data_IF_623684957896
#
_entry.id   IF_623684957896
#
_cell.length_a   1.000
_cell.length_b   1.000
_cell.length_c   1.000
_cell.angle_alpha   90.00
_cell.angle_beta   90.00
_cell.angle_gamma   90.00
#
_symmetry.space_group_name_H-M   'P 1'
#
loop_
_entity.id
_entity.type
_entity.pdbx_description
1 polymer ?
#
# COMPACT_ATOMS: atom_id res chain seq x y z
N UNK A 1 2.59 27.43 23.57
CA UNK A 1 2.17 29.16 22.73
C UNK A 1 2.23 30.01 23.56
N UNK A 2 3.19 30.72 22.92
CA UNK A 2 3.92 32.04 23.36
C UNK A 2 2.93 33.12 23.36
N UNK A 3 1.68 33.68 23.91
CA UNK A 3 1.04 34.20 23.74
C UNK A 3 1.07 35.38 25.00
N UNK A 4 1.41 36.73 23.87
CA UNK A 4 1.56 38.01 24.37
C UNK A 4 0.24 39.03 23.74
N UNK A 5 -0.19 40.06 24.69
CA UNK A 5 -0.34 41.09 23.97
C UNK A 5 -0.36 41.84 22.86
N UNK A 6 -1.42 42.40 22.15
CA UNK A 6 -1.00 43.04 21.12
C UNK A 6 -0.12 44.31 21.36
N UNK A 7 0.03 45.28 22.48
CA UNK A 7 0.77 46.36 22.61
C UNK A 7 2.31 45.93 23.14
N UNK A 8 2.50 44.88 23.76
CA UNK A 8 3.44 43.79 23.89
C UNK A 8 4.70 43.09 22.70
N UNK A 9 3.72 42.81 21.77
CA UNK A 9 4.01 42.55 20.43
C UNK A 9 4.35 43.43 19.67
N UNK A 10 3.78 44.47 19.46
CA UNK A 10 3.77 45.62 18.79
C UNK A 10 4.91 46.07 19.34
N UNK A 11 5.72 46.70 20.43
CA UNK A 11 6.91 47.17 20.84
C UNK A 11 7.63 46.00 20.44
N UNK A 12 7.82 45.24 20.56
CA UNK A 12 8.89 44.52 20.64
C UNK A 12 9.52 44.05 18.63
N UNK A 13 8.35 44.49 17.98
CA UNK A 13 8.58 44.78 16.55
C UNK A 13 8.96 45.72 16.12
N UNK A 14 8.68 47.25 16.93
CA UNK A 14 9.26 47.75 16.76
C UNK A 14 10.42 48.69 17.26
N UNK A 15 11.13 47.90 18.15
CA UNK A 15 12.60 47.63 18.88
C UNK A 15 13.20 46.75 18.14
N UNK A 16 12.89 45.62 17.36
CA UNK A 16 13.15 44.76 16.66
C UNK A 16 12.88 44.34 15.28
N UNK A 17 13.39 45.76 14.12
CA UNK A 17 12.88 45.52 12.88
C UNK A 17 13.32 44.71 11.81
N UNK A 18 14.39 43.44 12.24
CA UNK A 18 14.73 41.97 12.02
C UNK A 18 13.70 40.82 12.19
N UNK A 19 12.61 41.29 13.15
CA UNK A 19 11.59 40.27 12.76
C UNK A 19 10.37 40.63 12.00
N UNK A 20 10.63 42.13 10.91
CA UNK A 20 9.17 42.39 10.64
C UNK A 20 9.19 41.31 9.31
N UNK A 21 10.32 40.91 8.76
CA UNK A 21 9.96 39.72 8.00
C UNK A 21 9.61 38.16 8.10
N UNK A 22 9.16 37.81 9.41
CA UNK A 22 8.46 36.46 9.43
C UNK A 22 7.34 36.89 10.36
N UNK A 23 6.93 38.28 10.30
CA UNK A 23 5.63 37.84 11.02
C UNK A 23 4.11 37.99 10.22
N UNK A 24 3.26 36.80 10.32
CA UNK A 24 2.16 36.39 9.44
C UNK A 24 2.95 35.54 8.61
N UNK A 25 3.78 35.44 8.42
CA UNK A 25 4.02 34.58 7.51
C UNK A 25 3.07 33.24 7.68
N UNK A 26 2.69 32.10 6.77
CA UNK A 26 2.42 30.85 6.71
C UNK A 26 3.63 30.06 6.81
N UNK A 27 3.54 28.97 7.76
CA UNK A 27 4.83 28.40 7.62
C UNK A 27 4.65 27.07 6.91
N UNK A 28 5.25 27.21 5.41
CA UNK A 28 5.36 26.24 4.07
C UNK A 28 5.06 24.90 4.80
N UNK A 29 4.15 23.91 4.61
CA UNK A 29 3.76 22.63 4.95
C UNK A 29 3.66 22.65 6.54
N UNK A 30 2.85 23.59 6.96
CA UNK A 30 2.35 23.20 8.58
C UNK A 30 1.84 21.70 8.66
N UNK A 31 0.46 21.66 7.64
CA UNK A 31 -0.01 20.83 7.94
C UNK A 31 0.07 19.25 7.23
N UNK A 32 1.40 19.18 7.20
CA UNK A 32 2.32 18.09 6.85
C UNK A 32 2.94 17.63 7.97
N UNK A 33 3.97 18.82 8.26
CA UNK A 33 4.57 18.48 9.73
C UNK A 33 3.30 18.39 11.02
N UNK A 34 2.45 19.03 10.92
CA UNK A 34 1.56 18.21 11.72
C UNK A 34 1.10 16.76 11.94
N UNK A 35 1.09 16.30 10.88
CA UNK A 35 0.95 15.01 10.63
C UNK A 35 1.50 13.99 11.28
N UNK A 36 3.44 14.62 11.11
CA UNK A 36 4.54 13.58 11.42
C UNK A 36 4.89 14.36 13.05
N UNK A 37 4.63 14.51 13.18
CA UNK A 37 4.87 15.16 14.30
C UNK A 37 4.13 14.53 15.39
N UNK A 38 2.85 14.28 15.07
CA UNK A 38 1.55 13.94 15.53
C UNK A 38 0.96 15.54 16.24
N UNK A 39 -0.38 14.92 16.65
CA UNK A 39 -1.08 15.55 17.16
C UNK A 39 -0.76 15.62 18.78
N UNK A 40 0.79 15.82 19.42
CA UNK A 40 0.92 15.87 20.93
C UNK A 40 0.64 17.33 21.73
N UNK A 41 -0.08 17.30 22.22
CA UNK A 41 -0.52 18.34 22.95
C UNK A 41 0.06 18.01 24.08
N UNK A 42 1.16 18.50 24.09
CA UNK A 42 2.09 18.83 25.37
C UNK A 42 1.66 19.08 26.24
N UNK A 43 1.15 17.83 27.47
CA UNK A 43 0.23 18.29 28.65
C UNK A 43 1.12 18.77 30.10
N UNK A 44 1.98 19.61 29.78
CA UNK A 44 2.95 20.11 30.23
C UNK A 44 3.02 19.95 31.65
N UNK A 45 2.79 18.67 31.75
CA UNK A 45 3.14 17.81 33.70
C UNK A 45 4.62 17.51 33.59
N UNK A 46 5.40 18.02 33.40
CA UNK A 46 7.00 18.12 33.68
C UNK A 46 7.61 19.62 33.18
N UNK A 47 6.28 20.78 32.67
CA UNK A 47 7.23 22.15 32.81
C UNK A 47 7.62 22.50 34.11
N UNK A 48 8.88 22.66 34.61
CA UNK A 48 9.09 23.13 35.90
C UNK A 48 9.05 24.54 35.85
N UNK A 49 8.29 25.05 36.40
CA UNK A 49 8.20 26.40 36.93
C UNK A 49 9.61 27.02 37.66
N UNK A 50 10.01 28.17 37.71
CA UNK A 50 10.77 29.15 38.80
C UNK A 50 10.65 28.89 40.13
N UNK A 51 9.77 28.71 40.99
CA UNK A 51 8.82 28.47 41.68
C UNK A 51 9.13 26.77 42.46
N UNK A 52 9.84 25.66 41.26
CA UNK A 52 10.35 24.34 41.62
C UNK A 52 11.71 24.38 41.55
N UNK A 53 12.30 25.13 41.60
CA UNK A 53 13.61 25.01 42.06
C UNK A 53 14.26 25.69 43.74
N UNK A 54 13.98 24.31 44.61
CA UNK A 54 14.36 24.30 45.18
C UNK A 54 15.89 25.08 45.83
N UNK A 55 15.51 26.20 46.32
CA UNK A 55 17.13 26.89 46.54
C UNK A 55 17.16 26.58 48.32
N UNK A 56 17.38 25.79 48.84
CA UNK A 56 18.08 25.64 49.90
C UNK A 56 19.01 24.85 49.84
N UNK A 57 19.86 25.73 51.42
CA UNK A 57 21.90 25.58 50.97
C UNK A 57 22.02 24.79 51.95
N UNK A 58 23.48 24.24 51.26
CA UNK A 58 24.20 23.82 52.50
C UNK A 58 25.03 22.74 51.19
N UNK A 59 26.64 23.86 51.37
CA UNK A 59 27.54 23.50 50.98
C UNK A 59 28.70 24.75 50.22
N UNK A 60 29.15 25.27 50.54
CA UNK A 60 30.45 26.22 49.88
C UNK A 60 31.61 25.69 49.37
N UNK A 61 31.99 25.70 48.64
CA UNK A 61 33.19 25.98 48.26
C UNK A 61 33.60 26.94 47.26
N UNK A 62 34.20 28.43 47.33
CA UNK A 62 33.87 29.47 46.40
C UNK A 62 35.84 29.21 45.82
N UNK A 63 35.38 28.89 44.12
CA UNK A 63 36.39 29.67 43.12
C UNK A 63 37.67 29.97 42.85
N UNK A 64 38.93 29.49 41.90
CA UNK A 64 38.67 30.12 40.66
C UNK A 64 39.25 29.72 39.81
N UNK A 65 38.86 29.34 38.33
CA UNK A 65 38.55 29.79 36.98
C UNK A 65 39.73 28.60 36.56
N UNK A 66 40.00 28.22 34.85
CA UNK A 66 39.85 28.25 33.49
C UNK A 66 39.28 27.38 32.85
N UNK A 67 38.93 27.62 31.77
CA UNK A 67 37.47 26.86 31.08
C UNK A 67 38.02 26.18 29.55
N UNK A 68 38.32 24.74 30.12
CA UNK A 68 38.74 23.92 28.37
C UNK A 68 38.45 22.60 29.38
N UNK A 69 38.45 21.85 28.39
CA UNK A 69 38.76 20.01 28.17
C UNK A 69 37.72 19.34 28.91
N UNK A 70 37.12 18.17 28.22
CA UNK A 70 37.48 16.85 27.40
C UNK A 70 37.12 15.85 28.39
N UNK A 71 36.30 15.11 28.12
CA UNK A 71 36.71 13.38 27.90
C UNK A 71 37.02 12.55 29.08
N UNK A 72 35.85 11.09 29.18
CA UNK A 72 36.69 10.21 29.90
C UNK A 72 36.01 10.01 31.25
N UNK A 73 35.05 9.09 31.69
CA UNK A 73 35.19 7.78 31.74
C UNK A 73 33.43 7.25 32.73
N UNK A 74 33.76 5.88 32.20
CA UNK A 74 32.80 4.95 33.04
C UNK A 74 32.41 5.17 34.20
N UNK A 75 31.36 5.17 35.28
CA UNK A 75 30.82 4.30 36.71
C UNK A 75 29.42 3.86 36.13
N UNK A 76 29.38 2.47 35.67
CA UNK A 76 28.24 1.72 35.79
C UNK A 76 27.87 1.48 37.18
N UNK A 77 26.37 2.05 36.57
CA UNK A 77 25.46 2.08 37.92
C UNK A 77 24.23 1.25 37.00
N UNK A 78 24.15 0.25 37.68
CA UNK A 78 22.83 -1.20 37.70
C UNK A 78 21.63 -0.32 38.15
N UNK A 79 20.76 0.08 37.28
CA UNK A 79 19.58 0.42 38.54
C UNK A 79 18.75 -0.31 37.46
N UNK A 80 18.14 -1.87 37.89
CA UNK A 80 16.74 -2.64 37.34
C UNK A 80 15.71 -1.42 37.23
N UNK A 81 15.23 -1.12 36.57
CA UNK A 81 13.84 -0.64 36.79
C UNK A 81 12.87 -0.92 35.72
N UNK A 82 11.67 -2.29 35.92
CA UNK A 82 10.47 -2.65 35.34
C UNK A 82 10.48 -2.18 33.64
N UNK A 83 10.73 -2.89 33.07
CA UNK A 83 10.22 -2.88 31.89
C UNK A 83 8.83 -2.17 31.13
N UNK A 84 9.15 -0.85 30.79
CA UNK A 84 7.97 -0.20 30.10
C UNK A 84 7.05 -1.02 29.27
N UNK A 85 6.07 -1.66 29.56
CA UNK A 85 5.05 -2.42 28.30
C UNK A 85 5.25 -1.63 26.97
N UNK A 86 5.86 -2.00 26.34
CA UNK A 86 5.64 -1.60 24.78
C UNK A 86 4.51 -2.15 24.26
N UNK A 87 3.37 -1.00 23.93
CA UNK A 87 1.66 -0.66 23.94
C UNK A 87 1.91 -0.82 22.36
N UNK A 88 2.30 -2.34 21.94
CA UNK A 88 1.70 -2.12 20.58
C UNK A 88 0.32 -1.40 19.69
N UNK A 89 0.56 -0.55 19.87
CA UNK A 89 -0.75 -0.11 18.82
C UNK A 89 -0.58 -0.70 17.61
N UNK A 90 -1.89 -1.62 17.74
CA UNK A 90 -2.93 -2.43 16.60
C UNK A 90 -2.71 -1.31 15.62
N UNK A 91 -2.49 -1.31 14.46
CA UNK A 91 -2.58 -0.80 13.35
C UNK A 91 -3.33 -1.21 12.40
N UNK A 92 -4.68 -0.23 12.74
CA UNK A 92 -5.96 -0.43 12.13
C UNK A 92 -5.93 -0.05 10.38
N UNK A 93 -5.10 0.63 10.31
CA UNK A 93 -4.97 1.17 8.92
C UNK A 93 -4.23 0.13 7.91
N UNK A 94 -3.16 -1.07 8.74
CA UNK A 94 -2.40 -2.06 7.72
C UNK A 94 -3.93 -2.77 7.44
N UNK A 95 -4.55 -3.34 8.23
CA UNK A 95 -6.17 -4.03 7.16
C UNK A 95 -6.75 -3.44 6.53
N UNK A 96 -6.47 -2.35 6.00
CA UNK A 96 -7.34 -1.66 5.14
C UNK A 96 -6.12 -1.94 3.73
N UNK A 97 -4.92 -1.73 3.99
CA UNK A 97 -3.77 -1.88 2.90
C UNK A 97 -3.91 -3.18 2.73
N UNK A 98 -3.77 -3.82 3.06
CA UNK A 98 -4.21 -5.45 2.71
C UNK A 98 -5.18 -6.14 2.18
N UNK A 99 -6.53 -5.61 2.76
CA UNK A 99 -7.57 -5.81 2.41
C UNK A 99 -7.79 -5.24 0.44
N UNK A 100 -7.17 -4.05 0.46
CA UNK A 100 -6.56 -3.65 -0.95
C UNK A 100 -5.77 -4.48 -1.85
N UNK A 101 -4.58 -4.67 -1.32
CA UNK A 101 -3.81 -5.60 -2.01
C UNK A 101 -4.18 -7.04 -1.80
N UNK A 102 -4.67 -7.38 -1.13
CA UNK A 102 -5.83 -9.10 -1.34
C UNK A 102 -6.75 -8.73 -2.75
N UNK A 103 -7.57 -7.83 -2.55
CA UNK A 103 -8.41 -7.43 -3.61
C UNK A 103 -8.11 -7.18 -5.47
N UNK A 104 -6.89 -6.28 -5.19
CA UNK A 104 -6.33 -6.46 -6.62
C UNK A 104 -4.98 -7.53 -7.08
N UNK A 105 -4.78 -8.53 -6.19
CA UNK A 105 -4.08 -9.87 -6.51
C UNK A 105 -5.82 -10.89 -7.34
N UNK A 106 -7.02 -10.80 -6.15
CA UNK A 106 -7.56 -11.18 -7.11
C UNK A 106 -8.01 -11.20 -8.25
N UNK A 107 -8.15 -9.60 -8.99
CA UNK A 107 -8.35 -9.25 -9.72
C UNK A 107 -7.47 -9.56 -10.77
N UNK A 108 -6.34 -9.46 -10.40
CA UNK A 108 -5.02 -9.83 -11.11
C UNK A 108 -4.64 -11.07 -11.33
N UNK A 109 -5.44 -11.62 -10.58
CA UNK A 109 -5.39 -13.73 -10.82
C UNK A 109 -6.73 -13.55 -11.89
N UNK A 110 -7.72 -12.93 -11.86
CA UNK A 110 -8.95 -13.36 -12.85
C UNK A 110 -8.82 -12.58 -14.61
N UNK A 111 -7.55 -11.85 -14.70
CA UNK A 111 -7.42 -11.05 -15.73
C UNK A 111 -6.39 -12.03 -16.18
N UNK A 112 -5.16 -12.81 -15.56
CA UNK A 112 -4.61 -13.50 -16.14
C UNK A 112 -5.16 -14.59 -16.62
N UNK A 113 -6.18 -15.95 -15.57
CA UNK A 113 -6.64 -16.35 -16.28
C UNK A 113 -7.20 -16.48 -17.38
N UNK A 114 -8.29 -15.35 -17.50
CA UNK A 114 -8.85 -15.10 -19.10
C UNK A 114 -8.06 -14.58 -20.13
N UNK A 115 -6.96 -14.40 -19.94
CA UNK A 115 -5.53 -14.28 -20.80
C UNK A 115 -5.19 -15.83 -21.01
N UNK A 116 -4.76 -16.39 -20.22
CA UNK A 116 -4.17 -17.62 -20.11
C UNK A 116 -5.56 -18.86 -21.15
N UNK A 117 -6.52 -18.17 -21.03
CA UNK A 117 -7.57 -18.99 -21.76
C UNK A 117 -7.93 -18.23 -23.08
N UNK A 118 -6.96 -17.24 -23.36
CA UNK A 118 -7.63 -16.14 -24.84
C UNK A 118 -6.29 -17.12 -25.64
N UNK A 119 -5.09 -17.29 -25.12
CA UNK A 119 -4.01 -17.86 -25.85
C UNK A 119 -3.80 -19.60 -25.34
N UNK A 120 -4.94 -19.53 -24.98
CA UNK A 120 -4.88 -21.84 -25.15
C UNK A 120 -5.19 -21.93 -26.80
N UNK A 121 -4.09 -22.85 -27.16
CA UNK A 121 -4.56 -23.30 -28.30
C UNK A 121 -5.79 -24.35 -27.98
N UNK A 122 -6.74 -24.52 -28.92
CA UNK A 122 -8.40 -24.91 -28.50
C UNK A 122 -8.33 -26.05 -29.66
N UNK A 123 -6.81 -26.10 -30.64
CA UNK A 123 -7.17 -26.88 -31.95
C UNK A 123 -7.13 -28.52 -31.79
N UNK A 124 -5.93 -28.96 -30.67
CA UNK A 124 -6.38 -30.02 -30.07
C UNK A 124 -7.56 -30.66 -29.76
N UNK A 125 -8.34 -30.12 -28.60
CA UNK A 125 -9.61 -30.39 -28.20
C UNK A 125 -10.53 -30.20 -29.37
N UNK A 126 -10.83 -29.42 -30.42
CA UNK A 126 -11.65 -29.27 -31.82
C UNK A 126 -11.09 -30.97 -32.43
N UNK A 127 -10.31 -31.08 -32.75
CA UNK A 127 -9.59 -32.20 -33.73
C UNK A 127 -10.62 -33.50 -32.93
N UNK A 128 -10.30 -33.86 -31.68
CA UNK A 128 -10.61 -34.79 -30.95
C UNK A 128 -12.47 -34.69 -30.71
N UNK A 129 -12.89 -33.33 -30.69
CA UNK A 129 -14.55 -33.23 -30.89
C UNK A 129 -14.92 -33.48 -32.51
N UNK A 130 -14.04 -33.54 -33.46
CA UNK A 130 -14.77 -33.88 -34.68
C UNK A 130 -14.46 -35.00 -35.01
N UNK A 131 -13.51 -35.88 -34.44
CA UNK A 131 -13.34 -37.13 -35.05
C UNK A 131 -13.75 -38.35 -34.06
N UNK A 132 -14.45 -37.18 -32.77
CA UNK A 132 -15.71 -38.35 -31.93
C UNK A 132 -16.68 -38.50 -32.58
N UNK A 133 -17.28 -37.71 -33.51
CA UNK A 133 -18.24 -38.16 -34.88
C UNK A 133 -17.62 -39.21 -35.94
N UNK A 134 -16.76 -40.16 -36.38
CA UNK A 134 -16.40 -40.73 -36.89
C UNK A 134 -17.17 -42.11 -36.84
N UNK A 135 -17.44 -42.40 -35.10
CA UNK A 135 -17.76 -43.54 -34.74
C UNK A 135 -19.34 -44.02 -35.35
N UNK A 136 -20.17 -42.68 -35.80
CA UNK A 136 -21.10 -43.04 -36.31
C UNK A 136 -21.26 -43.08 -37.74
N UNK A 137 -19.91 -43.57 -38.46
CA UNK A 137 -19.95 -43.62 -39.96
C UNK A 137 -19.78 -42.16 -41.26
N UNK A 138 -19.39 -41.25 -40.31
CA UNK A 138 -18.85 -40.51 -41.31
C UNK A 138 -17.59 -40.79 -42.04
N UNK A 139 -17.22 -40.05 -42.86
CA UNK A 139 -15.72 -40.35 -43.98
C UNK A 139 -14.69 -39.55 -43.38
N UNK A 140 -13.23 -40.29 -43.40
CA UNK A 140 -12.42 -39.35 -42.66
C UNK A 140 -12.28 -38.36 -43.32
N UNK A 141 -11.80 -38.75 -44.76
CA UNK A 141 -11.41 -37.43 -45.60
C UNK A 141 -12.74 -35.96 -45.54
N UNK A 142 -14.04 -36.39 -44.83
CA UNK A 142 -15.02 -35.55 -45.08
C UNK A 142 -14.59 -34.63 -43.30
N UNK A 143 -14.25 -35.58 -42.42
CA UNK A 143 -14.17 -35.22 -41.09
C UNK A 143 -12.76 -34.25 -40.82
N UNK A 144 -11.84 -34.70 -41.84
CA UNK A 144 -10.55 -33.85 -42.20
C UNK A 144 -10.86 -32.26 -43.04
N UNK A 145 -11.31 -32.47 -43.68
CA UNK A 145 -12.05 -30.89 -44.43
C UNK A 145 -13.07 -30.61 -43.95
N UNK A 146 -13.74 -31.00 -42.79
CA UNK A 146 -14.92 -30.10 -41.65
C UNK A 146 -13.81 -29.92 -40.83
N UNK A 147 -13.00 -30.32 -40.57
CA UNK A 147 -11.88 -29.55 -39.27
C UNK A 147 -10.81 -28.67 -39.77
N UNK A 148 -10.35 -28.95 -40.77
CA UNK A 148 -9.26 -27.37 -41.42
C UNK A 148 -10.44 -26.20 -41.84
N UNK A 149 -11.73 -26.75 -42.03
CA UNK A 149 -12.41 -25.73 -42.51
C UNK A 149 -12.95 -24.92 -40.84
N UNK A 150 -12.95 -25.55 -39.91
CA UNK A 150 -13.55 -25.06 -38.65
C UNK A 150 -11.89 -24.66 -38.08
N UNK A 151 -10.74 -24.61 -38.37
CA UNK A 151 -9.57 -24.13 -37.62
C UNK A 151 -9.57 -22.85 -38.77
N UNK A 152 -9.80 -22.90 -39.93
CA UNK A 152 -9.91 -21.53 -40.74
C UNK A 152 -10.91 -20.73 -40.19
N UNK A 153 -11.94 -21.43 -39.91
CA UNK A 153 -13.21 -20.48 -39.05
C UNK A 153 -13.91 -20.30 -37.47
N UNK A 154 -12.93 -19.76 -36.73
CA UNK A 154 -12.68 -20.07 -35.63
C UNK A 154 -13.88 -19.49 -34.42
N UNK A 155 -15.02 -18.64 -35.35
CA UNK A 155 -16.55 -19.20 -35.30
C UNK A 155 -17.31 -19.95 -34.93
N UNK A 156 -17.21 -20.48 -35.85
CA UNK A 156 -18.06 -21.64 -36.13
C UNK A 156 -17.41 -22.84 -35.65
N UNK A 157 -16.20 -22.95 -35.27
CA UNK A 157 -15.40 -24.16 -34.67
C UNK A 157 -16.21 -24.05 -33.15
N UNK A 158 -15.90 -22.66 -32.10
CA UNK A 158 -16.74 -21.83 -31.05
C UNK A 158 -18.36 -22.63 -31.28
N UNK A 159 -18.89 -22.46 -32.12
CA UNK A 159 -20.44 -22.84 -32.21
C UNK A 159 -20.61 -24.06 -32.16
N UNK A 160 -19.64 -25.32 -32.81
CA UNK A 160 -19.60 -26.55 -33.25
C UNK A 160 -19.35 -27.41 -31.63
N UNK A 161 -18.37 -26.94 -31.35
CA UNK A 161 -18.16 -27.31 -29.67
C UNK A 161 -19.33 -26.62 -28.40
N UNK A 162 -19.61 -25.85 -28.80
CA UNK A 162 -21.16 -25.80 -27.90
C UNK A 162 -22.25 -26.83 -27.92
N UNK A 163 -22.25 -27.20 -29.63
CA UNK A 163 -23.34 -27.79 -29.62
C UNK A 163 -23.20 -29.63 -29.37
N UNK A 164 -24.56 -29.57 -28.92
CA UNK A 164 -24.80 -31.95 -28.42
C UNK A 164 -24.36 -32.32 -29.50
N UNK A 165 -23.44 -33.36 -29.43
CA UNK A 165 -23.44 -34.11 -30.23
C UNK A 165 -24.50 -34.60 -31.43
N UNK A 166 -25.85 -34.62 -31.28
CA UNK A 166 -27.09 -34.70 -31.98
C UNK A 166 -27.30 -33.50 -32.97
N UNK A 167 -26.43 -32.01 -32.19
CA UNK A 167 -26.85 -31.01 -33.24
C UNK A 167 -25.34 -30.71 -33.85
N UNK A 168 -24.78 -31.76 -33.78
CA UNK A 168 -23.53 -31.44 -34.29
C UNK A 168 -23.16 -32.19 -35.73
N UNK A 169 -23.85 -33.35 -35.60
CA UNK A 169 -24.38 -34.19 -37.06
C UNK A 169 -25.11 -33.55 -37.55
N UNK A 170 -26.31 -33.40 -37.51
CA UNK A 170 -27.06 -32.45 -38.25
C UNK A 170 -26.19 -31.43 -39.13
N UNK A 171 -25.35 -30.39 -38.58
CA UNK A 171 -24.68 -29.75 -38.66
C UNK A 171 -23.54 -29.92 -39.84
N UNK A 172 -22.85 -31.31 -39.63
CA UNK A 172 -21.75 -32.02 -40.75
C UNK A 172 -22.44 -32.01 -41.75
N UNK A 173 -24.06 -33.29 -41.88
CA UNK A 173 -24.73 -33.23 -42.86
C UNK A 173 -25.12 -31.90 -43.83
N UNK A 174 -25.45 -30.78 -43.49
CA UNK A 174 -25.82 -29.66 -43.92
C UNK A 174 -24.27 -29.38 -44.65
N UNK A 175 -23.09 -29.31 -43.83
CA UNK A 175 -22.02 -29.08 -44.22
C UNK A 175 -21.58 -29.74 -45.81
N UNK A 176 -21.61 -31.19 -45.71
CA UNK A 176 -21.32 -32.36 -46.98
C UNK A 176 -22.35 -31.80 -47.52
N UNK A 177 -23.33 -31.03 -47.69
CA UNK A 177 -24.49 -30.77 -48.91
C UNK A 177 -24.05 -30.09 -49.67
N UNK A 178 -23.08 -28.64 -49.06
CA UNK A 178 -22.78 -27.50 -49.80
C UNK A 178 -21.39 -27.59 -50.56
#
# INVERSE_FOLDING_TARGET
>A
MITCDRATYDAVVMAQKKYEPFLNKSIDHYDEMALVVGKDKATGSFARTFADIDLDDGNQDSVPIDRDNEEIEEVRINVSSSGTSKRKRKNVQESVVDEQIKFVGEQLGKIANALEQFTADKTPHLYEEVMLIEEEGFDDDLLFSVFDYLVSHESEAKAFLVKSNKHRKIWLQKFSQG
#
